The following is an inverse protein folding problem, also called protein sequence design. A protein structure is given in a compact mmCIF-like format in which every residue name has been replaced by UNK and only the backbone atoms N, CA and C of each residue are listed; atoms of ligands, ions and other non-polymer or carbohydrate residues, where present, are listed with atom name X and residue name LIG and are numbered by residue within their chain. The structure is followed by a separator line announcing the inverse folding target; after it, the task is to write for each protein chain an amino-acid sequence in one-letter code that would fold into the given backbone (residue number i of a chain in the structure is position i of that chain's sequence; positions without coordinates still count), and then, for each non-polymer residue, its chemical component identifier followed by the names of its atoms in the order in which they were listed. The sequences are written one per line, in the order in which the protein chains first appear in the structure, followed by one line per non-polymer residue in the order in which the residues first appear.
data_IF_162758406768
#
_entry.id   IF_162758406768
#
_cell.length_a   1.000
_cell.length_b   1.000
_cell.length_c   1.000
_cell.angle_alpha   90.00
_cell.angle_beta   90.00
_cell.angle_gamma   90.00
#
_symmetry.space_group_name_H-M   'P 1'
#
loop_
_entity.id
_entity.type
_entity.pdbx_description
1 polymer ?
#
# COMPACT_ATOMS: atom_id res chain seq x y z
N UNK A 1 -11.89 -14.08 -12.33
CA UNK A 1 -11.78 -15.09 -11.25
C UNK A 1 -10.45 -14.34 -10.25
N UNK A 2 -11.25 -15.10 -9.11
CA UNK A 2 -10.72 -14.34 -7.35
C UNK A 2 -9.20 -14.47 -7.53
N UNK A 3 -8.59 -15.42 -8.28
CA UNK A 3 -7.50 -16.06 -8.08
C UNK A 3 -6.29 -14.98 -7.57
N UNK A 4 -6.35 -14.06 -8.91
CA UNK A 4 -5.21 -13.12 -8.57
C UNK A 4 -5.58 -12.31 -7.97
N UNK A 5 -7.09 -11.85 -7.41
CA UNK A 5 -7.07 -10.77 -5.98
C UNK A 5 -6.55 -12.21 -4.91
N UNK A 6 -6.91 -12.81 -4.65
CA UNK A 6 -6.57 -13.52 -3.44
C UNK A 6 -5.31 -13.75 -3.45
N UNK A 7 -4.07 -13.88 -4.66
CA UNK A 7 -3.17 -14.21 -4.28
C UNK A 7 -2.10 -13.05 -4.44
N UNK A 8 -2.77 -11.64 -4.22
CA UNK A 8 -2.24 -10.48 -4.09
C UNK A 8 -2.57 -10.13 -2.95
N UNK A 9 -3.68 -10.07 -2.27
CA UNK A 9 -3.96 -9.82 -0.53
C UNK A 9 -2.52 -10.97 -0.30
N UNK A 10 -2.91 -12.07 -0.43
CA UNK A 10 -1.38 -12.91 0.29
C UNK A 10 -0.34 -12.51 0.29
N UNK A 11 0.17 -12.16 -0.63
CA UNK A 11 1.38 -11.33 -1.24
C UNK A 11 1.54 -10.40 0.07
N UNK A 12 0.61 -9.17 -0.57
CA UNK A 12 0.66 -7.83 0.23
C UNK A 12 0.61 -7.81 1.61
N UNK A 13 -0.02 -9.24 2.44
CA UNK A 13 0.23 -9.27 3.58
C UNK A 13 1.46 -9.74 4.10
N UNK A 14 2.67 -9.89 3.18
CA UNK A 14 3.61 -10.45 3.77
C UNK A 14 4.51 -9.45 3.79
N UNK A 15 4.62 -8.30 3.27
CA UNK A 15 4.87 -6.97 3.50
C UNK A 15 4.62 -5.70 3.71
N UNK A 16 5.01 -5.17 4.60
CA UNK A 16 4.68 -3.67 5.58
C UNK A 16 4.19 -2.26 4.46
N UNK A 17 4.91 -2.21 3.73
CA UNK A 17 5.19 -0.47 3.10
C UNK A 17 5.05 -0.89 1.10
N UNK A 18 4.84 0.05 0.92
CA UNK A 18 4.33 -0.01 -0.69
C UNK A 18 4.58 1.44 -0.98
N UNK A 19 4.48 1.85 -2.78
CA UNK A 19 4.15 3.36 -3.08
C UNK A 19 2.66 3.05 -3.68
N UNK A 20 2.56 4.46 -3.63
CA UNK A 20 0.83 4.98 -4.10
C UNK A 20 1.40 5.83 -4.87
N UNK A 21 0.85 5.87 -6.12
CA UNK A 21 1.06 6.42 -7.21
C UNK A 21 -0.35 7.09 -7.39
N UNK A 22 -0.39 8.62 -7.73
CA UNK A 22 -1.58 9.53 -7.84
C UNK A 22 -1.44 10.52 -8.96
N UNK A 23 -2.31 11.55 -9.37
CA UNK A 23 -1.65 12.75 -9.98
C UNK A 23 -2.53 13.55 -9.51
N UNK A 24 -2.32 14.91 -9.11
CA UNK A 24 -2.62 16.31 -8.77
C UNK A 24 -2.43 17.23 -9.49
N UNK A 25 -3.28 17.81 -10.30
CA UNK A 25 -3.18 18.77 -11.50
C UNK A 25 -2.32 18.05 -12.50
N UNK A 26 -2.48 16.75 -12.92
CA UNK A 26 -2.07 16.27 -14.05
C UNK A 26 -0.29 15.94 -13.66
N UNK A 27 -0.08 16.24 -12.56
CA UNK A 27 1.20 15.80 -12.44
C UNK A 27 1.43 14.54 -11.48
N UNK A 28 2.06 13.69 -11.75
CA UNK A 28 1.95 12.42 -11.20
C UNK A 28 3.26 12.20 -10.27
N UNK A 29 2.63 11.78 -9.20
CA UNK A 29 3.55 11.46 -7.88
C UNK A 29 4.01 9.78 -7.53
N UNK A 30 4.69 9.23 -7.01
CA UNK A 30 5.19 8.26 -6.16
C UNK A 30 5.29 8.54 -4.49
N UNK A 31 4.41 8.45 -3.47
CA UNK A 31 4.80 8.37 -1.69
C UNK A 31 4.40 7.15 -1.69
N UNK A 32 5.65 6.88 -0.87
CA UNK A 32 5.72 5.89 0.32
C UNK A 32 4.38 5.48 1.39
N UNK A 33 4.10 4.53 1.68
CA UNK A 33 2.74 4.32 2.48
C UNK A 33 3.27 2.93 3.86
N UNK A 34 2.70 2.87 4.46
CA UNK A 34 2.52 1.78 5.46
C UNK A 34 1.04 1.23 5.09
N UNK A 35 1.02 0.01 4.73
CA UNK A 35 -0.08 -1.04 4.64
C UNK A 35 -0.50 -2.29 5.10
N UNK A 36 -1.60 -2.39 5.07
CA UNK A 36 -2.34 -3.39 5.91
C UNK A 36 -3.10 -4.44 5.38
N UNK A 37 -3.67 -5.68 5.22
CA UNK A 37 -4.72 -6.10 4.44
C UNK A 37 -5.59 -6.59 5.90
N UNK A 38 -7.11 -6.06 5.75
CA UNK A 38 -7.75 -6.35 6.84
C UNK A 38 -9.30 -7.31 5.90
N UNK A 39 -9.60 -8.28 6.51
CA UNK A 39 -10.91 -8.68 5.85
C UNK A 39 -11.18 -8.44 4.25
N UNK A 40 -10.31 -8.42 3.58
CA UNK A 40 -9.81 -8.33 2.09
C UNK A 40 -9.61 -7.20 1.68
N UNK A 41 -9.44 -6.07 2.80
CA UNK A 41 -9.56 -4.56 1.73
C UNK A 41 -7.71 -4.58 2.60
N UNK A 42 -7.87 -3.24 1.49
CA UNK A 42 -5.99 -2.57 1.42
C UNK A 42 -6.28 -1.20 2.19
N UNK A 43 -5.46 -0.93 3.52
CA UNK A 43 -6.00 0.09 3.85
C UNK A 43 -4.37 0.41 3.94
N UNK A 44 -4.29 1.74 3.99
CA UNK A 44 -2.99 2.50 3.72
C UNK A 44 -2.76 3.31 5.18
N UNK A 45 -1.69 3.83 5.58
CA UNK A 45 -1.40 5.02 6.71
C UNK A 45 -0.34 5.98 6.20
N UNK A 46 -0.49 7.24 5.63
CA UNK A 46 0.19 7.81 5.39
C UNK A 46 0.61 9.26 6.35
N UNK A 47 1.74 10.21 6.55
CA UNK A 47 1.57 11.19 6.92
C UNK A 47 1.02 12.60 6.71
N UNK A 48 0.06 13.12 7.23
CA UNK A 48 -1.24 14.10 6.55
C UNK A 48 -0.41 15.41 6.05
N UNK A 49 1.09 15.80 7.22
CA UNK A 49 1.39 16.65 6.55
C UNK A 49 2.41 16.96 5.42
N UNK A 50 2.45 15.58 4.78
CA UNK A 50 3.19 15.67 2.98
C UNK A 50 2.07 16.16 2.03
N UNK A 51 0.60 16.10 2.30
CA UNK A 51 -0.12 16.24 1.62
C UNK A 51 -0.53 15.39 0.41
N UNK A 52 -0.16 14.09 0.38
CA UNK A 52 -0.45 13.51 -0.61
C UNK A 52 -1.76 12.69 -0.86
N UNK A 53 -2.12 12.57 0.35
CA UNK A 53 -3.39 11.81 0.85
C UNK A 53 -4.61 12.89 -0.45
N UNK A 54 -4.47 14.41 -0.15
CA UNK A 54 -5.45 14.72 -0.96
C UNK A 54 -5.62 14.70 -2.75
N UNK A 55 -4.16 14.19 -3.05
CA UNK A 55 -4.63 13.97 -4.60
C UNK A 55 -4.74 12.33 -4.73
N UNK A 56 -4.82 11.68 -3.34
CA UNK A 56 -5.96 10.30 -3.75
C UNK A 56 -7.39 9.77 -3.42
N UNK A 57 -6.93 10.64 -1.96
CA UNK A 57 -8.85 10.79 -1.78
C UNK A 57 -9.79 11.65 -2.70
N UNK A 58 -11.17 10.71 -3.18
CA UNK A 58 -11.81 10.36 -4.35
C UNK A 58 -11.37 9.93 -5.50
N UNK A 59 -10.10 9.69 -5.74
CA UNK A 59 -9.28 9.64 -6.97
C UNK A 59 -9.25 7.88 -6.82
N UNK A 60 -8.73 7.43 -8.40
CA UNK A 60 -8.21 6.21 -8.93
C UNK A 60 -6.71 6.65 -8.26
N UNK A 61 -6.15 5.48 -7.73
CA UNK A 61 -4.59 5.65 -7.25
C UNK A 61 -4.71 4.35 -7.81
N UNK A 62 -3.03 4.18 -8.22
CA UNK A 62 -2.46 2.89 -8.25
C UNK A 62 -1.55 2.40 -6.97
N UNK A 63 -1.33 1.33 -6.50
CA UNK A 63 -0.79 1.31 -4.93
C UNK A 63 0.11 0.11 -5.57
N UNK A 64 1.42 0.17 -5.52
CA UNK A 64 2.05 -1.07 -5.58
C UNK A 64 3.38 -1.70 -4.18
N UNK A 65 3.23 -2.60 -4.27
CA UNK A 65 4.44 -2.91 -3.21
C UNK A 65 5.16 -4.55 -3.56
N UNK A 66 6.30 -4.93 -3.52
CA UNK A 66 6.92 -6.21 -3.87
C UNK A 66 8.06 -6.48 -3.22
N UNK A 67 8.85 -7.81 -3.55
CA UNK A 67 9.86 -7.89 -2.42
C UNK A 67 10.98 -8.02 -3.22
N UNK A 68 10.78 -7.25 -4.11
CA UNK A 68 12.60 -7.04 -5.03
C UNK A 68 13.75 -6.51 -4.51
N UNK A 69 13.26 -5.97 -3.20
CA UNK A 69 14.85 -5.59 -2.15
C UNK A 69 14.96 -6.76 -1.21
N UNK A 70 14.11 -7.97 -1.12
CA UNK A 70 14.35 -9.07 -0.67
C UNK A 70 14.57 -10.29 -1.19
N UNK A 71 14.27 -10.06 -2.23
CA UNK A 71 14.65 -11.86 -2.74
C UNK A 71 16.40 -11.84 -2.94
N UNK A 72 16.24 -13.10 -2.71
CA UNK A 72 17.87 -13.34 -2.99
C UNK A 72 17.68 -14.61 -3.98
N UNK A 73 18.93 -14.82 -4.94
CA UNK A 73 19.27 -15.73 -5.93
C UNK A 73 18.63 -17.46 -5.06
N UNK A 74 18.07 -18.18 -5.35
CA UNK A 74 17.57 -19.63 -4.98
C UNK A 74 16.42 -19.02 -3.55
N UNK A 75 15.77 -17.90 -3.98
CA UNK A 75 15.23 -17.62 -3.20
C UNK A 75 13.76 -18.40 -3.32
N UNK A 76 12.97 -19.07 -2.30
CA UNK A 76 12.26 -20.12 -2.72
C UNK A 76 10.58 -19.09 -3.01
N UNK A 77 10.75 -18.01 -2.80
CA UNK A 77 9.64 -17.69 -2.61
C UNK A 77 9.71 -16.62 -4.05
N UNK A 78 10.45 -16.60 -5.29
CA UNK A 78 11.09 -16.23 -6.11
C UNK A 78 10.61 -14.25 -5.79
N UNK A 79 10.46 -13.75 -7.00
CA UNK A 79 10.50 -12.48 -7.05
C UNK A 79 9.00 -12.12 -7.68
N UNK A 80 8.56 -11.04 -6.92
CA UNK A 80 7.10 -10.81 -7.31
C UNK A 80 6.49 -9.37 -6.83
N UNK A 81 5.85 -9.06 -7.71
CA UNK A 81 5.39 -7.59 -7.73
C UNK A 81 3.88 -7.77 -7.25
N UNK A 82 3.25 -6.92 -6.91
CA UNK A 82 1.82 -6.42 -6.59
C UNK A 82 1.02 -5.25 -7.22
N UNK A 83 0.22 -4.72 -8.16
CA UNK A 83 -0.08 -3.48 -8.36
C UNK A 83 -1.81 -3.51 -8.14
N UNK A 84 -2.39 -2.80 -7.08
CA UNK A 84 -3.84 -2.28 -7.31
C UNK A 84 -4.08 -1.01 -7.83
N UNK A 85 -4.71 -1.02 -8.68
CA UNK A 85 -5.40 0.25 -8.93
C UNK A 85 -7.03 -0.20 -8.93
N UNK A 86 -7.19 0.88 -8.26
CA UNK A 86 -8.76 1.38 -7.59
C UNK A 86 -8.90 2.96 -6.91
N UNK A 87 -10.20 2.87 -6.78
CA UNK A 87 -10.79 3.92 -6.05
C UNK A 87 -9.83 4.09 -4.22
N UNK A 88 -9.99 5.24 -3.88
CA UNK A 88 -9.01 5.61 -2.47
C UNK A 88 -10.18 6.72 -2.18
N UNK A 89 -10.14 6.19 -0.60
CA UNK A 89 -11.12 6.79 0.16
C UNK A 89 -10.37 7.03 1.13
N UNK A 90 -10.70 8.55 2.08
CA UNK A 90 -10.66 8.30 3.36
C UNK A 90 -11.43 7.27 4.56
N UNK A 91 -11.26 6.57 5.39
CA UNK A 91 -11.29 5.75 6.27
C UNK A 91 -11.14 6.02 7.94
N UNK A 92 -11.86 6.12 9.22
CA UNK A 92 -11.39 5.64 10.65
C UNK A 92 -11.14 4.35 10.44
N UNK A 93 -9.76 3.63 10.89
CA UNK A 93 -9.51 2.15 10.98
C UNK A 93 -10.25 1.95 12.54
N UNK A 94 -10.38 0.65 12.18
CA UNK A 94 -11.03 0.42 13.48
C UNK A 94 -10.10 -0.20 15.13
N UNK A 95 -10.33 -0.62 15.79
CA UNK A 95 -9.47 -0.74 16.90
C UNK A 95 -7.98 -2.38 16.63
N UNK A 96 -8.55 -2.81 15.81
CA UNK A 96 -8.00 -4.40 15.43
C UNK A 96 -7.09 -3.96 13.82
N UNK A 97 -7.67 -2.67 13.07
CA UNK A 97 -6.90 -2.23 12.25
C UNK A 97 -5.91 -1.29 12.35
N UNK A 98 -6.22 -0.73 13.38
CA UNK A 98 -4.40 -0.31 13.92
C UNK A 98 -3.55 -0.84 14.88
N UNK A 99 -4.22 -2.39 15.38
CA UNK A 99 -3.48 -2.70 16.11
C UNK A 99 -2.10 -3.56 15.15
N UNK A 100 -3.13 -3.91 13.60
CA UNK A 100 -2.18 -4.61 12.92
C UNK A 100 -1.12 -3.30 12.01
N UNK A 101 -1.44 -2.36 11.46
CA UNK A 101 -0.58 -0.80 11.66
C UNK A 101 0.97 -1.23 12.40
N UNK A 102 0.71 -1.35 13.80
CA UNK A 102 1.44 -1.72 14.77
C UNK A 102 1.88 0.09 14.91
N UNK A 103 2.70 0.38 15.68
CA UNK A 103 3.08 2.06 16.40
C UNK A 103 3.41 3.02 15.07
N UNK A 104 3.22 3.65 15.09
CA UNK A 104 2.81 4.89 13.82
C UNK A 104 4.43 5.69 14.61
N UNK A 105 5.52 6.07 13.50
CA UNK A 105 6.87 6.67 13.77
C UNK A 105 6.29 7.93 14.71
N UNK A 106 7.37 8.15 15.13
CA UNK A 106 7.17 9.91 16.35
C UNK A 106 6.83 10.90 15.44
N UNK A 107 8.04 11.27 14.55
CA UNK A 107 8.18 12.19 13.69
C UNK A 107 9.22 11.89 12.61
N UNK A 108 8.27 12.70 11.92
CA UNK A 108 8.88 12.68 10.57
C UNK A 108 10.43 13.38 10.05
N UNK A 109 11.25 13.04 9.00
CA UNK A 109 12.02 14.36 8.52
C UNK A 109 11.92 15.82 8.90
N UNK A 110 12.52 15.92 9.68
CA UNK A 110 12.81 17.72 10.34
C UNK A 110 12.28 17.46 11.46
N UNK A 111 11.79 16.56 12.36
CA UNK A 111 11.58 16.67 13.75
C UNK A 111 10.06 16.88 13.52
N UNK A 112 9.22 17.09 13.00
CA UNK A 112 7.52 17.10 13.01
C UNK A 112 7.30 15.68 13.19
N UNK A 113 6.22 16.05 14.23
CA UNK A 113 5.31 14.99 14.78
C UNK A 113 4.75 14.31 13.25
N UNK A 114 3.94 13.15 13.70
CA UNK A 114 3.98 12.35 12.61
C UNK A 114 2.19 12.64 12.64
N UNK A 115 1.52 12.92 11.52
CA UNK A 115 0.15 13.12 11.60
C UNK A 115 -0.65 11.49 10.91
N UNK A 116 -1.40 10.88 11.31
CA UNK A 116 -1.44 10.05 10.27
C UNK A 116 -2.88 10.07 9.71
N UNK A 117 -3.03 9.75 8.39
CA UNK A 117 -4.00 10.07 7.62
C UNK A 117 -4.75 8.49 7.31
N UNK A 118 -5.29 7.91 7.74
CA UNK A 118 -5.87 6.65 6.48
C UNK A 118 -7.03 6.27 5.53
N UNK A 119 -6.14 5.48 4.90
CA UNK A 119 -7.29 5.53 3.38
C UNK A 119 -7.55 4.22 3.16
N UNK A 120 -8.59 3.91 2.19
CA UNK A 120 -8.40 2.90 1.59
C UNK A 120 -8.56 2.53 0.65
N UNK A 121 -8.20 1.49 -0.28
CA UNK A 121 -8.11 1.52 -1.98
C UNK A 121 -8.85 0.55 -2.01
N UNK A 122 -9.80 0.79 -2.81
CA UNK A 122 -10.88 -0.54 -3.43
C UNK A 122 -10.59 -0.66 -5.05
N UNK A 123 -9.94 -2.35 -4.83
CA UNK A 123 -9.61 -3.20 -5.68
C UNK A 123 -10.48 -2.96 -7.42
N UNK A 124 -10.00 -2.10 -8.30
CA UNK A 124 -10.64 -2.32 -9.94
C UNK A 124 -10.06 -3.36 -10.61
N UNK A 125 -8.79 -2.81 -10.61
CA UNK A 125 -7.75 -4.02 -11.05
C UNK A 125 -6.52 -4.11 -10.48
N UNK A 126 -6.24 -5.82 -10.75
CA UNK A 126 -5.33 -6.33 -9.69
C UNK A 126 -4.20 -7.02 -11.09
N UNK A 127 -3.17 -7.18 -10.90
CA UNK A 127 -1.98 -7.20 -11.67
C UNK A 127 -0.96 -7.99 -10.26
N UNK A 128 -0.39 -9.31 -10.78
CA UNK A 128 0.57 -10.09 -10.01
C UNK A 128 1.63 -10.62 -10.71
N UNK A 129 3.17 -10.11 -10.79
CA UNK A 129 4.21 -10.47 -11.74
C UNK A 129 4.78 -11.20 -10.73
N UNK A 130 5.09 -12.75 -11.28
CA UNK A 130 5.86 -13.49 -10.40
C UNK A 130 6.77 -13.98 -11.15
N UNK A 131 8.24 -14.24 -11.01
CA UNK A 131 9.61 -14.75 -11.75
C UNK A 131 10.10 -15.56 -10.81
N UNK A 132 10.75 -16.43 -11.36
CA UNK A 132 12.03 -17.32 -11.20
C UNK A 132 12.38 -18.08 -9.65
N UNK A 133 11.09 -18.62 -9.65
CA UNK A 133 11.01 -19.38 -8.19
C UNK A 133 11.13 -20.76 -8.48
N UNK A 134 11.03 -20.54 -10.09
CA UNK A 134 11.68 -22.44 -10.46
C UNK A 134 13.50 -22.49 -10.41
#
# INVERSE_FOLDING_TARGET
MPTDERLAVDLLARTEYGRVAASLRAMPFLACARHIVADGRLLLRMHRGHGYHRACVGHVVAYGSDNLNRARPGCAEGRWSVEIVGKCAAVEPTAAELELFGPAPRSVDGGAPFDPVYLRVTPQFVTVDRQGAT
#
